data_IF_275909793244
#
_entry.id   IF_275909793244
#
_cell.length_a   1.000
_cell.length_b   1.000
_cell.length_c   1.000
_cell.angle_alpha   90.00
_cell.angle_beta   90.00
_cell.angle_gamma   90.00
#
_symmetry.space_group_name_H-M   'P 1'
#
loop_
_entity.id
_entity.type
_entity.pdbx_description
1 polymer ?
#
# COMPACT_ATOMS: atom_id res chain seq x y z
N UNK A 1 -27.10 -13.12 27.02
CA UNK A 1 -26.27 -11.58 26.57
C UNK A 1 -25.15 -11.95 26.12
N UNK A 2 -24.17 -12.36 25.16
CA UNK A 2 -23.19 -12.52 24.84
C UNK A 2 -22.24 -12.29 24.77
N UNK A 3 -20.86 -11.89 25.54
CA UNK A 3 -20.06 -10.85 25.92
C UNK A 3 -19.04 -11.10 24.89
N UNK A 4 -19.07 -10.54 23.21
CA UNK A 4 -18.26 -10.22 22.11
C UNK A 4 -17.09 -10.31 22.83
N UNK A 5 -16.28 -10.92 22.80
CA UNK A 5 -14.68 -11.33 23.33
C UNK A 5 -14.26 -10.12 22.05
N UNK A 6 -13.60 -8.38 22.86
CA UNK A 6 -12.84 -7.64 22.19
C UNK A 6 -11.43 -8.17 21.79
N UNK A 7 -11.12 -8.74 20.95
CA UNK A 7 -10.32 -9.75 20.25
C UNK A 7 -9.76 -8.59 19.37
N UNK A 8 -8.47 -8.06 19.11
CA UNK A 8 -8.44 -7.05 18.01
C UNK A 8 -8.22 -8.01 17.30
N UNK A 9 -8.82 -7.67 16.04
CA UNK A 9 -8.57 -8.73 14.93
C UNK A 9 -7.28 -8.90 14.55
N UNK A 10 -6.78 -10.67 14.28
CA UNK A 10 -5.45 -10.75 14.39
C UNK A 10 -4.95 -10.87 13.08
N UNK A 11 -4.74 -10.03 12.61
CA UNK A 11 -3.89 -10.23 10.99
C UNK A 11 -4.06 -8.60 10.20
N UNK A 12 -3.68 -8.58 9.33
CA UNK A 12 -3.26 -7.43 8.21
C UNK A 12 -4.97 -6.64 7.90
N UNK A 13 -5.33 -5.39 8.04
CA UNK A 13 -6.40 -5.51 7.21
C UNK A 13 -6.48 -5.19 5.64
N UNK A 14 -7.08 -6.30 5.47
CA UNK A 14 -7.18 -6.67 3.72
C UNK A 14 -7.57 -5.50 2.85
N UNK A 15 -8.56 -4.80 3.65
CA UNK A 15 -9.41 -3.55 2.92
C UNK A 15 -8.09 -2.16 2.67
N UNK A 16 -7.86 -2.24 3.94
CA UNK A 16 -6.23 -0.86 3.33
C UNK A 16 -5.10 -1.94 2.66
N UNK A 17 -4.81 -2.91 2.46
CA UNK A 17 -3.95 -3.67 1.15
C UNK A 17 -4.44 -2.83 0.21
N UNK A 18 -5.73 -3.79 -0.29
CA UNK A 18 -6.09 -3.07 -1.67
C UNK A 18 -6.80 -2.35 -1.80
N UNK A 19 -6.70 -1.08 -0.89
CA UNK A 19 -6.81 0.38 -1.06
C UNK A 19 -5.24 1.22 -1.40
N UNK A 20 -4.27 0.47 -1.52
CA UNK A 20 -3.12 0.87 -1.00
C UNK A 20 -2.81 0.45 -2.32
N UNK A 21 -2.76 -0.83 -2.91
CA UNK A 21 -2.70 -1.43 -4.57
C UNK A 21 -3.75 -0.70 -5.53
N UNK A 22 -4.59 0.02 -4.90
CA UNK A 22 -5.66 0.10 -5.99
C UNK A 22 -5.13 1.71 -6.69
N UNK A 23 -4.57 2.66 -5.41
CA UNK A 23 -3.87 3.83 -5.33
C UNK A 23 -2.48 3.86 -6.27
N UNK A 24 -2.09 2.81 -6.07
CA UNK A 24 -0.80 2.19 -6.55
C UNK A 24 -0.85 1.83 -8.25
N UNK A 25 -1.81 1.34 -8.55
CA UNK A 25 -1.87 0.59 -9.79
C UNK A 25 -2.90 2.04 -10.69
N UNK A 26 -3.84 3.06 -9.84
CA UNK A 26 -4.07 4.61 -10.46
C UNK A 26 -2.39 5.27 -11.27
N UNK A 27 -1.58 5.11 -10.17
CA UNK A 27 -0.45 5.77 -10.49
C UNK A 27 0.84 5.00 -11.10
N UNK A 28 0.81 4.46 -12.02
CA UNK A 28 1.92 3.87 -12.55
C UNK A 28 3.13 4.15 -12.33
N UNK A 29 3.74 5.39 -12.74
CA UNK A 29 4.64 6.23 -12.34
C UNK A 29 5.56 6.18 -10.76
N UNK A 30 4.84 5.77 -9.95
CA UNK A 30 4.76 6.15 -9.01
C UNK A 30 4.10 7.04 -7.93
N UNK A 31 3.88 7.04 -6.70
CA UNK A 31 3.42 8.08 -5.78
C UNK A 31 4.39 7.94 -4.27
N UNK A 32 4.26 9.29 -4.01
CA UNK A 32 5.06 9.49 -3.04
C UNK A 32 4.41 8.58 -1.53
N UNK A 33 5.02 8.39 -0.99
CA UNK A 33 4.07 7.90 0.39
C UNK A 33 3.41 8.72 0.81
N UNK A 34 3.87 10.07 1.15
CA UNK A 34 3.25 11.39 1.50
C UNK A 34 1.69 11.74 1.19
N UNK A 35 2.03 11.39 -0.27
CA UNK A 35 0.75 11.91 -1.27
C UNK A 35 -0.56 10.48 -1.12
N UNK A 36 0.24 9.10 -1.10
CA UNK A 36 -0.46 7.96 -1.24
C UNK A 36 -1.29 7.41 0.51
N UNK A 37 -0.49 8.52 1.26
CA UNK A 37 -1.01 8.45 3.27
C UNK A 37 -2.42 9.65 2.67
N UNK A 38 -2.47 10.78 2.11
CA UNK A 38 -3.35 11.79 1.78
C UNK A 38 -4.66 10.95 1.05
N UNK A 39 -4.39 10.50 -0.30
CA UNK A 39 -5.44 9.67 -1.10
C UNK A 39 -5.90 8.43 -0.33
N UNK A 40 -4.95 7.72 0.78
CA UNK A 40 -5.74 6.38 1.20
C UNK A 40 -6.46 6.94 2.85
N UNK A 41 -6.01 8.30 3.16
CA UNK A 41 -6.46 8.51 4.25
C UNK A 41 -5.62 7.26 5.75
N UNK A 42 -4.68 6.33 4.88
CA UNK A 42 -3.88 5.96 5.77
C UNK A 42 -2.66 6.36 6.49
N UNK A 43 -2.36 6.59 7.78
CA UNK A 43 -1.09 7.08 8.10
C UNK A 43 0.07 6.78 8.18
N UNK A 44 0.89 7.32 7.37
CA UNK A 44 2.32 6.77 6.81
C UNK A 44 2.89 5.91 7.63
N UNK A 45 2.72 5.84 9.26
CA UNK A 45 3.73 4.77 9.87
C UNK A 45 2.77 3.41 8.89
N UNK A 46 1.54 3.37 9.20
CA UNK A 46 1.01 2.12 8.60
C UNK A 46 1.18 1.64 7.56
N UNK A 47 1.18 2.84 6.18
CA UNK A 47 1.62 2.54 5.30
C UNK A 47 3.21 1.92 4.95
N UNK A 48 3.82 2.80 5.83
CA UNK A 48 5.45 2.43 5.82
C UNK A 48 5.48 0.35 6.32
N UNK A 49 4.88 0.14 7.17
CA UNK A 49 4.72 -1.29 7.70
C UNK A 49 4.40 -2.22 6.77
N UNK A 50 2.64 -1.51 6.54
CA UNK A 50 2.15 -2.59 4.62
C UNK A 50 3.23 -2.71 4.03
N UNK A 51 3.54 -1.31 3.02
CA UNK A 51 4.96 -1.85 2.38
C UNK A 51 5.83 -2.92 2.96
N UNK A 52 6.27 -2.84 3.86
CA UNK A 52 7.70 -3.15 4.07
C UNK A 52 7.35 -5.29 4.72
N UNK A 53 6.01 -5.10 4.86
CA UNK A 53 5.46 -6.43 5.67
C UNK A 53 4.92 -7.12 4.43
N UNK A 54 4.18 -6.77 3.57
CA UNK A 54 3.09 -7.03 3.05
C UNK A 54 3.32 -6.99 1.95
N UNK A 55 3.68 -5.79 1.14
CA UNK A 55 3.88 -5.50 -0.57
C UNK A 55 5.37 -5.36 -1.15
N UNK A 56 6.14 -5.91 -0.29
CA UNK A 56 7.70 -5.47 -0.71
C UNK A 56 8.08 -6.27 -2.07
N UNK A 57 7.35 -7.70 -2.19
CA UNK A 57 7.32 -8.55 -3.37
C UNK A 57 6.51 -7.48 -3.85
N UNK A 58 5.31 -6.99 -4.47
CA UNK A 58 4.53 -6.44 -5.28
C UNK A 58 5.55 -4.83 -6.18
N UNK A 59 5.88 -4.44 -5.35
CA UNK A 59 6.18 -2.77 -5.17
C UNK A 59 8.00 -2.25 -5.29
N UNK A 60 8.07 -1.39 -6.19
CA UNK A 60 9.08 -1.05 -6.08
C UNK A 60 9.49 -0.13 -5.28
N UNK A 61 10.85 0.35 -4.57
CA UNK A 61 10.60 1.35 -3.48
C UNK A 61 11.75 1.88 -3.90
N UNK A 62 11.53 3.57 -4.61
CA UNK A 62 12.79 4.25 -4.58
C UNK A 62 12.98 5.33 -3.59
N UNK A 63 13.71 5.07 -2.99
CA UNK A 63 14.23 5.63 -1.92
C UNK A 63 15.72 6.03 -2.16
N UNK A 64 15.74 7.31 -2.50
CA UNK A 64 17.24 8.05 -1.97
C UNK A 64 17.71 8.23 -0.95
N UNK A 65 18.84 7.97 -0.73
CA UNK A 65 19.51 8.27 0.77
C UNK A 65 19.66 10.32 0.94
N UNK A 66 19.29 10.71 -0.21
CA UNK A 66 19.54 12.42 0.00
C UNK A 66 18.42 12.49 0.41
N UNK A 67 16.97 12.09 -0.30
CA UNK A 67 15.99 13.17 -0.07
C UNK A 67 15.46 12.37 0.92
N UNK A 68 14.15 12.65 1.87
CA UNK A 68 13.39 12.33 3.00
C UNK A 68 12.30 12.02 2.30
N UNK A 69 12.15 11.37 0.98
CA UNK A 69 10.93 11.06 0.32
C UNK A 69 10.92 9.42 -0.07
N UNK A 70 10.16 8.74 0.14
CA UNK A 70 9.77 7.65 -0.40
C UNK A 70 9.10 7.66 -1.83
N UNK A 71 9.10 7.00 -2.88
CA UNK A 71 8.77 6.59 -3.75
C UNK A 71 8.06 5.75 -4.17
N UNK A 72 6.89 5.08 -4.23
CA UNK A 72 6.57 3.73 -4.43
C UNK A 72 5.99 3.74 -5.49
N UNK A 73 6.01 2.37 -6.87
CA UNK A 73 5.62 2.14 -8.04
C UNK A 73 5.08 0.65 -7.84
N UNK A 74 4.39 0.09 -8.26
CA UNK A 74 3.92 -1.27 -8.71
C UNK A 74 5.11 -1.62 -9.75
N UNK A 75 5.40 -3.01 -9.35
CA UNK A 75 5.87 -3.59 -10.44
C UNK A 75 5.18 -4.27 -11.55
N UNK A 76 6.16 -3.76 -12.81
CA UNK A 76 5.26 -4.53 -14.05
C UNK A 76 4.79 -5.71 -13.88
N UNK A 77 4.90 -6.91 -13.19
CA UNK A 77 4.07 -8.11 -13.37
C UNK A 77 3.39 -8.34 -13.02
N UNK A 78 2.87 -7.17 -12.31
CA UNK A 78 1.57 -6.88 -11.26
C UNK A 78 0.34 -5.65 -12.16
N UNK A 79 1.15 -5.04 -13.19
CA UNK A 79 0.53 -4.42 -13.82
C UNK A 79 -0.04 -5.63 -15.05
N UNK A 80 -1.40 -6.45 -14.65
CA UNK A 80 -2.04 -7.04 -15.62
C UNK A 80 -2.79 -6.11 -16.56
N UNK A 81 -2.78 -5.46 -17.60
CA UNK A 81 -3.94 -5.18 -18.75
C UNK A 81 -4.63 -6.47 -18.52
N UNK A 82 -5.55 -6.06 -17.92
CA UNK A 82 -7.39 -6.81 -17.98
C UNK A 82 -7.72 -6.50 -19.50
N UNK A 83 -7.26 -7.64 -20.36
CA UNK A 83 -7.88 -7.38 -21.63
C UNK A 83 -9.48 -7.66 -21.78
N UNK A 84 -9.53 -6.17 -21.93
CA UNK A 84 -11.00 -6.36 -22.54
C UNK A 84 -10.98 -5.92 -23.77
N UNK A 85 -11.03 -6.59 -24.90
CA UNK A 85 -12.57 -7.29 -25.21
C UNK A 85 -12.50 -6.77 -26.23
#
# INVERSE_FOLDING_TARGET
>A
MSKQKRGRPSGPDKDKIELILRALAANPQGIWVRELARLTGIKRSTLSLYINTHLQDKIEDVHDKALPMRLICLKKEDQTPSYVG
#
